data_IF_619681389141
#
_entry.id   IF_619681389141
#
_cell.length_a   1.000
_cell.length_b   1.000
_cell.length_c   1.000
_cell.angle_alpha   90.00
_cell.angle_beta   90.00
_cell.angle_gamma   90.00
#
_symmetry.space_group_name_H-M   'P 1'
#
loop_
_entity.id
_entity.type
_entity.pdbx_description
1 polymer ?
#
# COMPACT_ATOMS: atom_id res chain seq x y z
N UNK A 1 0.88 10.61 24.37
CA UNK A 1 -0.45 10.78 24.35
C UNK A 1 -1.03 10.31 25.68
N UNK A 2 -1.51 11.08 26.32
CA UNK A 2 -2.22 10.81 28.07
C UNK A 2 -3.90 10.43 27.42
N UNK A 3 -4.01 9.09 27.85
CA UNK A 3 -5.96 8.79 27.31
C UNK A 3 -6.66 9.39 28.16
N UNK A 4 -7.45 10.07 28.38
CA UNK A 4 -8.51 10.74 29.28
C UNK A 4 -9.52 9.67 29.98
N UNK A 5 -9.80 9.82 31.01
CA UNK A 5 -11.18 8.12 31.65
C UNK A 5 -12.32 8.09 30.86
N UNK A 6 -12.44 9.33 29.78
CA UNK A 6 -13.60 9.31 29.30
C UNK A 6 -13.54 8.35 28.43
N UNK A 7 -12.21 8.11 27.38
CA UNK A 7 -11.69 7.71 26.39
C UNK A 7 -11.29 6.16 26.09
N UNK A 8 -11.69 5.94 27.76
CA UNK A 8 -11.20 4.58 28.24
C UNK A 8 -12.74 3.60 27.67
N UNK A 9 -13.76 4.54 27.60
CA UNK A 9 -15.29 3.76 27.37
C UNK A 9 -15.31 2.99 26.10
N UNK A 10 -14.36 3.62 24.80
CA UNK A 10 -13.95 3.11 23.72
C UNK A 10 -13.55 1.77 23.91
N UNK A 11 -12.76 1.30 25.15
CA UNK A 11 -12.08 -0.09 25.23
C UNK A 11 -12.83 -0.76 26.24
N UNK A 12 -14.10 -0.22 27.33
CA UNK A 12 -13.87 -1.10 28.52
C UNK A 12 -15.35 -2.22 27.56
N UNK A 13 -15.35 -2.98 27.50
CA UNK A 13 -16.15 -4.13 26.98
C UNK A 13 -16.60 -3.30 28.01
N UNK A 14 -18.21 -3.84 28.25
CA UNK A 14 -19.11 -4.39 29.36
C UNK A 14 -19.31 -5.58 29.20
N UNK A 15 -18.40 -6.31 30.29
CA UNK A 15 -18.00 -7.71 31.06
C UNK A 15 -19.86 -8.00 31.14
N UNK A 16 -20.89 -8.44 30.79
CA UNK A 16 -21.39 -9.26 31.06
C UNK A 16 -22.50 -10.68 30.26
N UNK A 17 -21.62 -11.03 29.37
CA UNK A 17 -21.96 -12.13 28.58
C UNK A 17 -20.94 -12.60 28.47
N UNK A 18 -21.00 -14.15 28.91
CA UNK A 18 -20.22 -15.39 29.12
C UNK A 18 -19.42 -15.45 27.37
N UNK A 19 -19.33 -14.66 26.77
CA UNK A 19 -19.18 -14.92 25.28
C UNK A 19 -17.21 -14.45 25.15
N UNK A 20 -16.49 -15.06 25.28
CA UNK A 20 -14.86 -14.82 24.58
C UNK A 20 -14.56 -13.93 23.28
N UNK A 21 -15.04 -14.52 22.67
CA UNK A 21 -15.72 -14.07 20.96
C UNK A 21 -14.93 -12.76 20.88
N UNK A 22 -15.89 -12.07 21.55
CA UNK A 22 -15.94 -10.59 21.02
C UNK A 22 -15.20 -9.74 21.84
N UNK A 23 -14.29 -9.95 22.19
CA UNK A 23 -13.19 -8.95 23.34
C UNK A 23 -12.43 -7.85 22.66
N UNK A 24 -12.50 -7.40 22.42
CA UNK A 24 -11.37 -6.27 22.29
C UNK A 24 -10.23 -5.84 23.22
N UNK A 25 -8.74 -6.38 22.92
CA UNK A 25 -8.20 -6.51 23.97
C UNK A 25 -6.92 -5.26 23.85
N UNK A 26 -6.13 -5.18 24.45
CA UNK A 26 -5.49 -4.50 24.13
C UNK A 26 -4.11 -4.49 23.05
N UNK A 27 -4.28 -5.23 22.50
CA UNK A 27 -3.27 -5.94 21.83
C UNK A 27 -3.68 -5.60 19.95
N UNK A 28 -5.48 -5.83 20.44
CA UNK A 28 -6.13 -5.26 19.10
C UNK A 28 -6.19 -3.70 18.54
N UNK A 29 -6.06 -2.72 19.59
CA UNK A 29 -6.18 -1.36 19.80
C UNK A 29 -4.99 -0.81 18.93
N UNK A 30 -3.35 -1.67 19.02
CA UNK A 30 -2.81 -1.08 17.77
C UNK A 30 -3.33 -1.30 16.66
N UNK A 31 -3.71 -2.67 16.41
CA UNK A 31 -3.88 -2.94 14.58
C UNK A 31 -5.17 -2.30 13.97
N UNK A 32 -6.32 -1.77 15.06
CA UNK A 32 -7.12 -1.17 14.87
C UNK A 32 -6.85 0.62 14.72
N UNK A 33 -6.26 0.89 15.57
CA UNK A 33 -5.41 1.86 14.95
C UNK A 33 -4.58 2.59 14.09
N UNK A 34 -3.85 1.28 13.58
CA UNK A 34 -3.10 1.37 12.44
C UNK A 34 -4.14 1.61 11.48
N UNK A 35 -5.30 1.01 11.66
CA UNK A 35 -6.29 0.48 10.31
C UNK A 35 -7.27 1.79 9.88
N UNK A 36 -7.47 2.71 11.16
CA UNK A 36 -7.81 4.00 11.30
C UNK A 36 -7.15 4.88 10.88
N UNK A 37 -5.85 4.75 11.23
CA UNK A 37 -5.23 5.76 10.74
C UNK A 37 -4.82 5.35 8.84
N UNK A 38 -4.43 4.49 8.67
CA UNK A 38 -4.56 3.76 7.10
C UNK A 38 -5.68 4.47 6.45
N UNK A 39 -7.34 4.41 6.78
CA UNK A 39 -8.36 4.51 6.19
C UNK A 39 -8.22 6.43 5.73
N UNK A 40 -7.99 6.69 7.17
CA UNK A 40 -7.77 8.51 7.10
C UNK A 40 -7.05 8.67 6.24
N UNK A 41 -5.80 8.20 6.44
CA UNK A 41 -4.81 8.60 5.38
C UNK A 41 -4.66 8.29 4.29
N UNK A 42 -6.14 7.23 3.55
CA UNK A 42 -6.38 6.72 2.22
C UNK A 42 -7.54 7.63 1.69
N UNK A 43 -8.15 8.45 2.67
CA UNK A 43 -9.06 9.57 2.31
C UNK A 43 -8.32 10.47 2.27
N UNK A 44 -7.69 10.95 2.67
CA UNK A 44 -7.25 12.14 2.97
C UNK A 44 -5.63 12.85 3.09
N UNK A 45 -4.96 11.69 2.70
CA UNK A 45 -3.15 12.23 1.99
C UNK A 45 -2.74 11.91 0.93
N UNK A 46 -1.52 11.77 0.86
CA UNK A 46 -0.57 11.63 -0.55
C UNK A 46 -0.91 10.47 -1.23
N UNK A 47 -1.39 10.44 -1.94
CA UNK A 47 -1.05 9.22 -3.38
C UNK A 47 0.18 9.50 -3.59
N UNK A 48 1.64 9.80 -3.30
CA UNK A 48 2.69 9.55 -4.07
C UNK A 48 3.28 8.38 -3.12
N UNK A 49 2.72 8.03 -1.91
CA UNK A 49 3.32 7.44 -1.00
C UNK A 49 2.50 6.03 -0.38
N UNK A 50 3.09 4.88 -0.27
CA UNK A 50 1.98 3.60 0.32
C UNK A 50 2.92 3.51 1.66
N UNK A 51 3.75 4.09 2.22
CA UNK A 51 5.20 3.73 3.25
C UNK A 51 3.94 3.68 4.37
N UNK A 52 3.36 4.49 4.97
CA UNK A 52 2.05 3.80 5.82
C UNK A 52 1.42 2.25 5.70
N UNK A 53 1.41 2.34 5.00
CA UNK A 53 0.80 0.68 4.72
C UNK A 53 1.23 -0.61 4.39
N UNK A 54 2.99 -0.17 4.23
CA UNK A 54 3.81 -1.30 4.27
C UNK A 54 4.58 -1.61 5.56
N UNK A 55 5.27 -2.60 5.81
CA UNK A 55 5.98 -2.46 6.68
C UNK A 55 7.15 -1.98 6.54
N UNK A 56 8.48 -1.67 7.36
CA UNK A 56 9.64 -0.94 6.99
C UNK A 56 10.46 -2.17 6.05
N UNK A 57 10.13 -3.25 6.39
CA UNK A 57 11.44 -4.19 5.38
C UNK A 57 11.07 -4.28 4.19
N UNK A 58 9.43 -3.98 3.18
CA UNK A 58 9.44 -3.30 1.81
C UNK A 58 9.66 -2.29 2.13
N UNK A 59 10.22 -1.09 2.29
CA UNK A 59 10.67 0.06 1.94
C UNK A 59 12.15 0.45 1.63
N UNK A 60 12.59 -0.77 1.38
CA UNK A 60 13.95 -0.84 0.79
C UNK A 60 13.91 -0.32 -0.42
N UNK A 61 15.22 0.69 -0.73
CA UNK A 61 15.61 1.83 -1.90
C UNK A 61 15.76 0.75 -2.77
N UNK A 62 15.23 1.46 -4.30
CA UNK A 62 15.42 0.83 -5.37
C UNK A 62 16.61 0.51 -6.00
N UNK A 63 17.10 -0.38 -6.75
CA UNK A 63 18.32 -0.53 -7.48
C UNK A 63 17.85 0.64 -8.53
N UNK A 64 18.84 0.93 -9.27
CA UNK A 64 19.27 1.87 -10.50
C UNK A 64 18.84 1.08 -11.86
N UNK A 65 18.71 0.06 -11.39
CA UNK A 65 18.20 -1.15 -13.04
C UNK A 65 16.76 -1.05 -12.65
N UNK A 66 16.13 -1.64 -11.23
CA UNK A 66 14.91 -1.64 -10.97
C UNK A 66 14.14 -0.67 -11.31
N UNK A 67 14.82 0.48 -10.88
CA UNK A 67 14.45 2.10 -11.22
C UNK A 67 14.00 2.28 -12.66
N UNK A 68 15.05 1.84 -13.16
CA UNK A 68 14.76 1.98 -15.22
C UNK A 68 13.94 1.22 -15.61
N UNK A 69 14.10 -0.36 -14.90
CA UNK A 69 12.82 -1.44 -15.79
C UNK A 69 11.10 -0.66 -15.88
N UNK A 70 10.61 0.11 -14.34
CA UNK A 70 9.77 0.77 -13.51
C UNK A 70 9.16 1.96 -14.76
N UNK A 71 10.53 3.05 -14.82
CA UNK A 71 10.36 4.01 -15.88
C UNK A 71 9.91 3.57 -17.33
N UNK A 72 10.54 2.50 -17.64
CA UNK A 72 10.49 1.99 -19.35
C UNK A 72 8.91 1.19 -18.72
N UNK A 73 8.54 0.59 -17.87
CA UNK A 73 7.33 -0.03 -17.64
C UNK A 73 6.05 1.10 -17.90
N UNK A 74 6.40 2.22 -16.75
CA UNK A 74 5.32 3.56 -17.13
C UNK A 74 5.22 4.54 -18.17
N UNK A 75 6.36 4.40 -19.33
CA UNK A 75 6.09 5.05 -20.55
C UNK A 75 5.45 4.21 -21.47
N UNK A 76 5.86 2.84 -21.36
CA UNK A 76 4.88 1.93 -22.36
C UNK A 76 3.34 1.84 -22.01
N UNK A 77 3.28 1.48 -20.66
CA UNK A 77 1.36 1.91 -20.33
C UNK A 77 0.79 2.65 -20.64
N UNK A 78 -0.49 2.79 -20.78
CA UNK A 78 -1.64 4.19 -20.82
C UNK A 78 -1.78 4.74 -19.74
N UNK A 79 -1.97 6.09 -20.33
CA UNK A 79 -2.46 6.56 -18.76
C UNK A 79 -3.70 5.97 -17.83
N UNK A 80 -4.53 6.03 -18.49
CA UNK A 80 -6.00 5.12 -17.85
C UNK A 80 -5.61 4.10 -16.91
N UNK A 81 -4.80 3.04 -18.20
CA UNK A 81 -4.57 1.27 -17.32
C UNK A 81 -3.26 1.82 -16.02
N UNK A 82 -2.49 2.56 -16.16
CA UNK A 82 -1.41 3.50 -15.40
C UNK A 82 -2.06 3.51 -13.85
N UNK A 83 -3.24 4.20 -13.90
CA UNK A 83 -3.90 5.39 -13.00
C UNK A 83 -4.63 3.44 -11.73
N UNK A 84 -4.96 2.84 -13.31
CA UNK A 84 -5.77 1.42 -12.58
C UNK A 84 -4.67 0.70 -11.22
N UNK A 85 -3.29 0.14 -12.20
CA UNK A 85 -2.47 -0.42 -11.84
C UNK A 85 -1.90 0.42 -10.49
N UNK A 86 -1.80 1.82 -10.23
CA UNK A 86 -1.60 2.40 -9.36
C UNK A 86 -2.50 2.88 -8.12
N UNK A 87 -3.93 2.22 -8.46
CA UNK A 87 -5.04 2.28 -7.35
C UNK A 87 -5.04 0.80 -7.09
N UNK A 88 -4.65 -0.22 -7.60
CA UNK A 88 -4.54 -1.85 -7.32
C UNK A 88 -3.47 -1.48 -6.55
N UNK A 89 -2.45 -1.60 -6.73
CA UNK A 89 -1.38 -1.30 -6.04
C UNK A 89 -1.34 -0.90 -4.50
N UNK A 90 -1.56 0.37 -4.61
CA UNK A 90 -2.30 0.99 -2.92
C UNK A 90 -3.14 0.31 -2.11
N UNK A 91 -3.72 -0.85 -2.73
CA UNK A 91 -4.83 -1.33 -2.45
C UNK A 91 -4.30 -2.74 -1.99
N UNK A 92 -3.28 -3.26 -2.88
CA UNK A 92 -2.32 -4.53 -2.21
C UNK A 92 -1.90 -3.90 -1.12
N UNK A 93 -0.58 -3.44 -1.35
CA UNK A 93 -0.33 -2.41 0.24
C UNK A 93 -1.16 -2.53 1.39
N UNK A 94 -2.28 -1.70 0.77
CA UNK A 94 -3.28 -1.48 2.35
C UNK A 94 -3.89 -2.80 2.93
N UNK A 95 -4.04 -4.49 2.24
CA UNK A 95 -4.72 -5.02 2.57
C UNK A 95 -3.51 -6.29 2.94
N UNK A 96 -2.10 -6.16 2.30
CA UNK A 96 -1.28 -7.10 2.70
C UNK A 96 -0.03 -6.44 3.21
N UNK A 97 0.34 -5.28 3.26
CA UNK A 97 1.50 -4.71 3.42
C UNK A 97 1.94 -4.87 5.00
N UNK A 98 1.20 -4.75 5.86
CA UNK A 98 1.04 -5.21 7.67
C UNK A 98 1.58 -6.74 7.43
N UNK A 99 1.33 -7.48 6.60
CA UNK A 99 1.57 -8.97 6.94
C UNK A 99 3.12 -9.31 6.63
N UNK A 100 3.41 -10.18 7.13
CA UNK A 100 4.71 -10.22 6.97
C UNK A 100 4.72 -11.56 5.88
N UNK A 101 5.59 -11.16 4.58
CA UNK A 101 5.42 -11.84 3.33
C UNK A 101 7.20 -12.02 3.59
N UNK A 102 7.21 -13.18 2.28
CA UNK A 102 8.72 -12.90 2.05
C UNK A 102 9.67 -11.95 1.23
N UNK A 103 9.99 -11.08 1.73
CA UNK A 103 10.76 -10.20 1.06
C UNK A 103 11.29 -10.43 -0.19
N UNK A 104 11.52 -11.46 -0.52
CA UNK A 104 12.18 -11.62 -1.73
C UNK A 104 10.81 -12.09 -2.94
N UNK A 105 9.43 -12.73 -2.48
CA UNK A 105 8.46 -12.68 -3.31
C UNK A 105 7.88 -11.77 -4.30
N UNK A 106 7.64 -12.60 -5.55
CA UNK A 106 7.22 -11.47 -6.38
C UNK A 106 6.32 -10.48 -6.08
N UNK A 107 5.87 -9.34 -6.27
CA UNK A 107 4.58 -8.41 -5.90
C UNK A 107 3.80 -8.76 -6.85
N UNK A 108 4.01 -9.20 -8.32
CA UNK A 108 3.21 -9.41 -9.10
C UNK A 108 2.04 -9.96 -8.90
N UNK A 109 1.49 -10.80 -8.20
CA UNK A 109 1.36 -12.20 -7.99
C UNK A 109 -0.15 -11.67 -7.18
N UNK A 110 0.13 -10.58 -6.18
CA UNK A 110 -1.05 -10.29 -5.58
C UNK A 110 -1.61 -8.70 -6.66
N UNK A 111 -1.27 -8.39 -7.58
CA UNK A 111 -1.62 -7.44 -8.33
C UNK A 111 -2.30 -7.85 -9.43
N UNK A 112 -2.07 -9.52 -10.05
CA UNK A 112 -2.60 -10.14 -11.80
C UNK A 112 -4.43 -10.29 -10.42
N UNK A 113 -4.41 -10.27 -9.31
CA UNK A 113 -5.33 -10.76 -8.81
C UNK A 113 -6.50 -9.31 -9.06
N UNK A 114 -6.15 -8.20 -9.19
CA UNK A 114 -7.05 -6.95 -9.56
C UNK A 114 -7.13 -6.60 -11.00
N UNK A 115 -5.93 -6.92 -11.67
CA UNK A 115 -5.89 -6.43 -13.28
C UNK A 115 -5.62 -7.30 -14.08
N UNK A 116 -6.49 -7.81 -14.50
CA UNK A 116 -6.66 -9.06 -16.00
C UNK A 116 -5.84 -8.73 -16.67
N UNK A 117 -4.87 -8.93 -17.47
CA UNK A 117 -4.41 -8.62 -18.65
C UNK A 117 -3.41 -6.86 -18.95
N UNK A 118 -3.52 -6.56 -17.83
CA UNK A 118 -3.11 -4.86 -17.69
C UNK A 118 -1.58 -4.95 -16.92
N UNK A 119 -0.97 -5.95 -17.42
CA UNK A 119 0.24 -6.25 -16.72
C UNK A 119 1.48 -6.07 -17.95
N UNK A 120 1.58 -5.91 -18.39
CA UNK A 120 2.13 -6.75 -20.05
C UNK A 120 3.68 -6.30 -19.54
N UNK A 121 3.95 -5.07 -19.38
CA UNK A 121 5.26 -4.36 -19.18
C UNK A 121 5.73 -4.74 -18.31
N UNK A 122 5.25 -5.07 -16.98
CA UNK A 122 5.34 -4.92 -15.68
C UNK A 122 7.12 -5.44 -15.64
N UNK A 123 7.51 -5.02 -14.34
CA UNK A 123 8.44 -5.85 -14.48
C UNK A 123 8.67 -7.16 -13.27
N UNK A 124 8.10 -8.44 -13.54
CA UNK A 124 7.50 -9.14 -12.83
C UNK A 124 8.58 -9.77 -12.16
N UNK A 125 9.62 -10.11 -12.77
CA UNK A 125 11.25 -10.89 -12.11
C UNK A 125 12.07 -9.85 -11.27
N UNK A 126 12.02 -8.64 -11.59
CA UNK A 126 12.76 -7.87 -10.68
C UNK A 126 12.09 -7.03 -9.26
N UNK A 127 10.81 -6.96 -9.49
CA UNK A 127 10.14 -6.15 -8.58
C UNK A 127 9.53 -7.64 -7.42
N UNK A 128 10.23 -7.43 -6.23
CA UNK A 128 9.87 -8.30 -5.05
C UNK A 128 9.41 -7.31 -3.76
N UNK A 129 8.65 -7.67 -2.98
CA UNK A 129 7.82 -7.15 -1.50
C UNK A 129 8.53 -6.54 -0.93
N UNK A 130 10.32 -6.47 -0.92
CA UNK A 130 11.08 -5.59 -0.57
C UNK A 130 11.44 -4.39 -1.36
N UNK A 131 11.12 -4.12 -2.12
CA UNK A 131 10.87 -2.91 -2.54
C UNK A 131 9.54 -2.13 -3.06
N UNK A 132 8.68 -2.54 -2.44
CA UNK A 132 7.26 -2.65 -2.99
C UNK A 132 7.19 -1.17 -2.41
N UNK A 133 7.04 0.28 -1.52
CA UNK A 133 7.05 1.10 -1.45
C UNK A 133 7.73 1.94 -2.36
N UNK A 134 9.09 1.66 -2.61
CA UNK A 134 10.06 2.63 -3.40
C UNK A 134 9.74 2.45 -4.70
N UNK A 135 9.32 1.63 -5.25
CA UNK A 135 8.91 1.10 -6.46
C UNK A 135 7.49 1.76 -7.13
N UNK A 136 6.61 1.81 -5.89
CA UNK A 136 5.47 2.58 -6.51
C UNK A 136 5.59 4.18 -6.47
N UNK A 137 6.44 4.28 -5.56
CA UNK A 137 6.96 6.02 -5.48
C UNK A 137 7.31 6.47 -6.83
N UNK A 138 8.54 5.49 -7.15
CA UNK A 138 9.07 5.70 -8.77
C UNK A 138 7.95 5.93 -9.80
N UNK A 139 6.91 4.82 -9.80
CA UNK A 139 6.18 4.64 -10.47
C UNK A 139 5.52 5.71 -10.84
N UNK A 140 4.65 6.06 -9.60
CA UNK A 140 3.28 7.39 -9.83
C UNK A 140 4.23 8.38 -10.05
N UNK A 141 5.27 8.90 -9.64
CA UNK A 141 6.17 10.07 -10.11
C UNK A 141 6.50 10.12 -12.34
N UNK A 142 6.88 9.28 -12.07
CA UNK A 142 6.68 9.07 -13.89
C UNK A 142 5.69 9.17 -14.14
N UNK A 143 4.25 8.69 -14.06
CA UNK A 143 2.96 8.96 -14.55
C UNK A 143 2.63 9.92 -14.40
N UNK A 144 3.06 10.89 -13.08
CA UNK A 144 2.44 12.24 -13.18
C UNK A 144 3.21 13.21 -13.86
N UNK A 145 4.63 12.91 -14.16
CA UNK A 145 5.37 13.65 -15.64
C UNK A 145 4.64 13.38 -16.92
N UNK A 146 4.43 12.31 -16.79
CA UNK A 146 3.63 11.58 -18.31
C UNK A 146 2.51 12.39 -18.52
N UNK A 147 1.21 12.38 -17.47
CA UNK A 147 0.41 13.43 -17.23
C UNK A 147 0.54 14.99 -17.47
N UNK A 148 1.88 15.24 -17.31
CA UNK A 148 1.79 16.66 -16.90
C UNK A 148 2.39 17.38 -18.58
N UNK A 149 3.26 16.42 -18.76
CA UNK A 149 3.38 16.27 -20.89
C UNK A 149 2.27 15.93 -21.89
N UNK A 150 1.53 15.66 -21.43
CA UNK A 150 0.13 15.12 -22.42
C UNK A 150 -1.28 16.58 -22.37
N UNK A 151 -0.73 17.08 -21.57
CA UNK A 151 -1.46 18.42 -20.82
C UNK A 151 -0.60 19.60 -20.84
N UNK A 152 -0.17 19.79 -21.11
CA UNK A 152 0.63 20.97 -21.50
C UNK A 152 -0.67 22.06 -21.19
N UNK A 153 -0.46 23.44 -20.05
CA UNK A 153 -1.39 23.80 -19.83
C UNK A 153 -1.31 25.62 -21.08
#
# INVERSE_FOLDING_TARGET
>A
LQFERKDWILFSKQVHTNDTTNQLRVEHIEVLWRQLNNLVQSEHLNKSSITPFVLDIYQRELPNEIQSQIKEFVKRTSLGTMKDILKAWREVAYKQGQIRQDENSQFSHFLEKFLFNQLEYFPYQSLTWSYCAAAYRCAYREWKKKISNHCPC
#
